data_IF_874838509682
#
_entry.id   IF_874838509682
#
_cell.length_a   1.000
_cell.length_b   1.000
_cell.length_c   1.000
_cell.angle_alpha   90.00
_cell.angle_beta   90.00
_cell.angle_gamma   90.00
#
_symmetry.space_group_name_H-M   'P 1'
#
loop_
_entity.id
_entity.type
_entity.pdbx_description
1 polymer ?
#
# COMPACT_ATOMS: atom_id res chain seq x y z
N UNK A 1 -8.22 -34.86 -34.97
CA UNK A 1 -9.60 -33.40 -34.89
C UNK A 1 -9.91 -32.64 -33.43
N UNK A 2 -9.62 -33.33 -32.36
CA UNK A 2 -9.54 -32.81 -31.25
C UNK A 2 -8.71 -31.65 -30.33
N UNK A 3 -7.21 -31.66 -31.28
CA UNK A 3 -6.09 -30.50 -31.04
C UNK A 3 -6.49 -29.23 -31.35
N UNK A 4 -7.34 -29.11 -32.81
CA UNK A 4 -7.62 -27.66 -33.53
C UNK A 4 -8.39 -26.79 -32.53
N UNK A 5 -9.66 -27.51 -31.46
CA UNK A 5 -10.85 -26.87 -31.17
C UNK A 5 -10.80 -26.06 -29.80
N UNK A 6 -9.04 -26.44 -29.57
CA UNK A 6 -8.43 -25.99 -28.08
C UNK A 6 -7.24 -25.04 -29.01
N UNK A 7 -7.39 -24.59 -30.19
CA UNK A 7 -6.52 -23.72 -30.13
C UNK A 7 -7.61 -22.48 -30.90
N UNK A 8 -8.82 -22.52 -31.79
CA UNK A 8 -9.59 -21.75 -31.76
C UNK A 8 -10.24 -21.10 -30.57
N UNK A 9 -10.37 -21.78 -30.15
CA UNK A 9 -11.16 -20.63 -28.14
C UNK A 9 -10.18 -20.46 -27.96
N UNK A 10 -8.77 -20.50 -28.14
CA UNK A 10 -7.70 -19.34 -26.92
C UNK A 10 -7.35 -17.75 -28.32
N UNK A 11 -7.66 -18.49 -29.69
CA UNK A 11 -7.48 -17.17 -31.17
C UNK A 11 -9.23 -16.44 -30.50
N UNK A 12 -10.39 -16.03 -30.22
CA UNK A 12 -11.18 -16.07 -30.39
C UNK A 12 -11.39 -14.72 -29.05
N UNK A 13 -11.02 -15.46 -27.77
CA UNK A 13 -10.92 -14.44 -26.70
C UNK A 13 -9.92 -13.71 -26.87
N UNK A 14 -8.91 -13.42 -27.80
CA UNK A 14 -7.66 -12.68 -27.83
C UNK A 14 -8.61 -11.44 -29.22
N UNK A 15 -9.41 -11.84 -30.15
CA UNK A 15 -10.58 -10.88 -31.08
C UNK A 15 -11.49 -10.12 -30.61
N UNK A 16 -11.93 -10.99 -29.03
CA UNK A 16 -12.66 -10.21 -28.45
C UNK A 16 -11.85 -8.47 -28.08
N UNK A 17 -10.95 -8.49 -28.18
CA UNK A 17 -10.11 -7.39 -27.11
C UNK A 17 -9.64 -6.69 -28.26
N UNK A 18 -9.54 -6.75 -29.61
CA UNK A 18 -9.02 -5.90 -30.66
C UNK A 18 -10.37 -5.20 -31.40
N UNK A 19 -11.61 -5.40 -31.05
CA UNK A 19 -12.88 -5.26 -31.81
C UNK A 19 -13.79 -4.35 -31.26
N UNK A 20 -13.31 -4.11 -30.09
CA UNK A 20 -14.91 -3.30 -29.72
C UNK A 20 -14.77 -2.70 -28.24
N UNK A 21 -14.73 -1.21 -28.94
CA UNK A 21 -15.44 0.39 -28.55
C UNK A 21 -14.90 0.49 -27.02
N UNK A 22 -14.47 2.07 -26.88
CA UNK A 22 -13.98 2.68 -25.58
C UNK A 22 -14.77 2.74 -24.68
N UNK A 23 -16.15 2.14 -24.83
CA UNK A 23 -17.02 1.83 -23.27
C UNK A 23 -16.83 0.50 -22.80
N UNK A 24 -16.21 -0.14 -23.60
CA UNK A 24 -15.87 -1.41 -22.78
C UNK A 24 -14.89 -1.68 -22.22
N UNK A 25 -13.76 -0.78 -22.57
CA UNK A 25 -12.80 -0.96 -22.06
C UNK A 25 -12.53 -0.12 -20.34
N UNK A 26 -13.51 1.00 -20.74
CA UNK A 26 -13.69 1.80 -19.01
C UNK A 26 -14.42 0.77 -17.97
N UNK A 27 -15.12 0.18 -18.93
CA UNK A 27 -15.89 -1.30 -17.38
C UNK A 27 -15.13 -2.34 -17.43
N UNK A 28 -14.37 -2.90 -18.27
CA UNK A 28 -13.07 -3.48 -17.62
C UNK A 28 -12.39 -3.18 -17.05
N UNK A 29 -12.03 -2.22 -16.68
CA UNK A 29 -10.59 -1.28 -16.21
C UNK A 29 -11.88 -1.00 -14.75
N UNK A 30 -12.86 -0.73 -14.89
CA UNK A 30 -13.48 -0.51 -13.75
C UNK A 30 -13.64 -1.74 -12.89
N UNK A 31 -14.20 -2.61 -13.44
CA UNK A 31 -14.30 -4.07 -12.94
C UNK A 31 -13.21 -4.47 -12.54
N UNK A 32 -12.31 -4.57 -13.34
CA UNK A 32 -10.42 -5.18 -12.71
C UNK A 32 -10.34 -4.28 -11.44
N UNK A 33 -10.51 -2.76 -11.55
CA UNK A 33 -9.84 -2.47 -9.78
C UNK A 33 -10.67 -2.72 -9.30
N UNK A 34 -12.15 -2.83 -8.81
CA UNK A 34 -13.13 -3.29 -7.77
C UNK A 34 -12.35 -4.88 -7.58
N UNK A 35 -12.25 -6.04 -8.64
CA UNK A 35 -11.95 -7.17 -8.72
C UNK A 35 -10.63 -7.22 -7.26
N UNK A 36 -9.63 -6.70 -8.15
CA UNK A 36 -8.76 -6.63 -7.21
C UNK A 36 -8.56 -6.10 -6.10
N UNK A 37 -9.70 -5.37 -5.45
CA UNK A 37 -9.76 -4.46 -4.24
C UNK A 37 -10.50 -5.44 -3.41
N UNK A 38 -11.48 -6.47 -4.41
CA UNK A 38 -12.24 -7.48 -3.06
C UNK A 38 -11.12 -8.57 -3.29
N UNK A 39 -10.32 -8.96 -3.64
CA UNK A 39 -9.38 -9.76 -3.41
C UNK A 39 -8.42 -9.37 -2.62
N UNK A 40 -7.93 -8.36 -2.36
CA UNK A 40 -6.94 -8.03 -1.49
C UNK A 40 -7.67 -6.93 -0.07
N UNK A 41 -8.78 -7.06 -0.45
CA UNK A 41 -9.48 -7.18 1.22
C UNK A 41 -10.19 -8.21 1.77
N UNK A 42 -10.31 -9.41 0.94
CA UNK A 42 -10.37 -10.77 1.27
C UNK A 42 -9.20 -11.65 1.99
N UNK A 43 -7.88 -11.47 1.08
CA UNK A 43 -6.21 -11.70 1.56
C UNK A 43 -5.92 -11.06 3.25
N UNK A 44 -6.68 -9.68 3.44
CA UNK A 44 -6.29 -9.00 4.55
C UNK A 44 -7.19 -9.78 5.46
N UNK A 45 -8.53 -9.66 5.08
CA UNK A 45 -9.13 -10.49 6.14
C UNK A 45 -9.00 -11.57 6.82
N UNK A 46 -8.65 -12.51 5.74
CA UNK A 46 -7.94 -13.91 6.35
C UNK A 46 -6.61 -14.19 6.75
N UNK A 47 -5.95 -13.03 6.16
CA UNK A 47 -4.37 -12.60 7.24
C UNK A 47 -4.99 -12.30 8.81
N UNK A 48 -5.28 -11.58 8.76
CA UNK A 48 -6.01 -11.06 10.19
C UNK A 48 -6.64 -12.28 11.01
N UNK A 49 -7.63 -13.20 10.38
CA UNK A 49 -8.04 -14.10 10.75
C UNK A 49 -7.22 -15.23 11.35
N UNK A 50 -5.93 -15.28 10.83
CA UNK A 50 -5.15 -16.46 11.01
C UNK A 50 -4.01 -16.12 11.98
N UNK A 51 -3.90 -14.44 12.32
CA UNK A 51 -2.73 -13.91 13.24
C UNK A 51 -3.17 -14.54 14.51
N UNK A 52 -2.66 -15.63 15.04
CA UNK A 52 -3.11 -16.33 16.72
C UNK A 52 -2.66 -15.18 17.79
N UNK A 53 -3.43 -14.97 18.87
CA UNK A 53 -2.84 -13.56 20.03
C UNK A 53 -1.56 -13.83 20.16
N UNK A 54 -0.76 -14.95 20.13
CA UNK A 54 0.57 -15.21 20.59
C UNK A 54 1.21 -13.94 19.66
N UNK A 55 1.04 -14.41 18.15
CA UNK A 55 1.70 -13.37 17.28
C UNK A 55 1.53 -12.16 17.36
N UNK A 56 0.49 -11.63 17.68
CA UNK A 56 0.08 -10.27 17.84
C UNK A 56 0.73 -10.22 19.13
N UNK A 57 0.56 -10.47 20.20
CA UNK A 57 1.83 -10.36 21.47
C UNK A 57 3.04 -10.32 21.42
N UNK A 58 3.69 -11.05 20.81
CA UNK A 58 4.91 -11.31 20.38
C UNK A 58 5.67 -9.98 19.95
N UNK A 59 4.69 -9.38 18.49
CA UNK A 59 5.11 -8.74 17.43
C UNK A 59 4.36 -6.58 18.79
N UNK A 60 3.77 -6.86 19.47
CA UNK A 60 3.58 -5.33 20.25
C UNK A 60 4.82 -5.63 21.30
N UNK A 61 5.19 -6.64 21.73
CA UNK A 61 6.28 -6.64 22.42
C UNK A 61 7.68 -6.34 21.98
N UNK A 62 7.86 -6.84 20.60
CA UNK A 62 9.01 -6.37 19.86
C UNK A 62 9.03 -5.01 19.65
N UNK A 63 8.05 -4.41 19.43
CA UNK A 63 7.64 -3.21 19.29
C UNK A 63 7.93 -1.75 20.45
N UNK A 64 7.48 -2.52 21.45
CA UNK A 64 6.62 -1.90 23.14
C UNK A 64 7.75 -2.59 24.14
N UNK A 65 8.22 -3.25 23.73
CA UNK A 65 9.54 -3.79 25.24
C UNK A 65 10.16 -2.59 25.52
N UNK A 66 10.26 -2.19 26.92
CA UNK A 66 11.03 -1.47 27.32
C UNK A 66 12.34 -2.39 27.18
N UNK A 67 13.75 -1.13 27.43
CA UNK A 67 14.80 -1.24 27.46
C UNK A 67 15.45 -1.74 29.19
N UNK A 68 16.59 -1.85 29.61
CA UNK A 68 17.10 -2.33 30.66
C UNK A 68 17.09 -1.15 31.72
N UNK A 69 16.63 -0.18 31.14
CA UNK A 69 16.57 1.64 31.59
C UNK A 69 15.26 1.70 31.98
N UNK A 70 14.22 0.40 31.67
CA UNK A 70 12.48 1.07 31.68
C UNK A 70 12.21 1.62 30.99
N UNK A 71 12.53 2.55 29.93
CA UNK A 71 12.33 3.35 28.96
C UNK A 71 11.96 3.01 27.62
N UNK A 72 10.75 3.32 27.25
CA UNK A 72 9.78 2.94 26.16
C UNK A 72 10.95 3.33 24.77
N UNK A 73 10.87 2.75 23.74
CA UNK A 73 11.91 2.93 23.07
C UNK A 73 11.21 4.64 22.23
N UNK A 74 9.70 5.07 22.10
CA UNK A 74 10.46 6.67 21.83
C UNK A 74 10.71 7.55 22.89
N UNK A 75 10.70 6.66 24.25
CA UNK A 75 11.39 7.55 25.56
C UNK A 75 12.92 7.50 25.82
N UNK A 76 13.35 6.79 25.07
CA UNK A 76 15.22 7.05 24.97
C UNK A 76 15.85 8.22 24.36
N UNK A 77 14.73 9.00 23.39
CA UNK A 77 15.75 9.71 22.86
C UNK A 77 15.00 11.21 23.13
N UNK A 78 15.28 11.63 24.49
CA UNK A 78 14.66 13.01 24.67
C UNK A 78 15.66 13.93 24.33
N UNK A 79 16.29 14.29 23.67
CA UNK A 79 17.68 14.95 23.27
C UNK A 79 16.91 15.71 22.34
N UNK A 80 16.58 16.88 22.28
CA UNK A 80 15.72 18.10 21.40
C UNK A 80 16.92 19.38 21.34
N UNK A 81 18.10 18.94 21.47
CA UNK A 81 18.96 20.33 21.04
C UNK A 81 19.75 20.09 19.89
N UNK A 82 19.86 21.63 19.44
CA UNK A 82 19.85 21.98 17.98
C UNK A 82 21.28 21.42 17.71
N UNK A 83 21.88 20.59 18.45
CA UNK A 83 23.28 20.46 18.42
C UNK A 83 23.14 19.14 17.40
N UNK A 84 21.77 18.44 17.78
CA UNK A 84 21.67 17.21 16.70
C UNK A 84 21.42 17.29 15.18
N UNK A 85 21.23 18.62 14.64
CA UNK A 85 21.19 19.03 13.64
C UNK A 85 22.50 19.05 12.85
N UNK A 86 22.74 18.05 12.03
CA UNK A 86 23.81 18.02 11.11
C UNK A 86 23.62 18.73 10.09
N UNK A 87 25.11 19.87 9.46
CA UNK A 87 24.97 20.28 8.25
C UNK A 87 24.47 19.43 6.86
N UNK A 88 23.92 18.41 6.93
CA UNK A 88 23.57 17.71 5.74
C UNK A 88 22.36 17.23 5.95
N UNK A 89 21.46 17.57 7.22
CA UNK A 89 19.89 17.77 7.60
C UNK A 89 19.03 18.96 6.40
N UNK A 90 18.22 18.38 5.83
CA UNK A 90 17.36 19.09 5.45
C UNK A 90 16.27 19.57 6.24
N UNK A 91 16.40 20.81 5.67
CA UNK A 91 15.28 22.11 6.28
C UNK A 91 14.27 21.37 5.97
N UNK A 92 13.21 21.43 7.45
CA UNK A 92 11.95 21.26 6.73
C UNK A 92 10.98 22.28 6.66
N UNK A 93 10.79 22.34 4.98
CA UNK A 93 10.05 23.21 4.18
C UNK A 93 8.66 22.89 4.30
N UNK A 94 7.67 24.13 5.06
CA UNK A 94 6.83 24.17 5.36
C UNK A 94 5.80 24.69 3.71
N UNK A 95 5.74 23.34 3.12
CA UNK A 95 5.28 23.24 1.19
C UNK A 95 3.82 22.96 1.69
N UNK A 96 3.20 22.75 3.07
CA UNK A 96 1.51 22.16 3.01
C UNK A 96 0.54 23.25 3.82
N UNK A 97 1.04 24.69 3.36
CA UNK A 97 0.13 25.55 3.85
C UNK A 97 -0.65 26.71 2.75
N UNK A 98 -1.83 27.24 2.95
CA UNK A 98 -2.08 28.01 1.63
C UNK A 98 -1.21 28.91 1.39
N UNK A 99 -0.42 28.91 -0.08
CA UNK A 99 0.59 29.86 -0.63
C UNK A 99 -0.25 31.42 -1.17
N UNK A 100 0.33 32.61 -0.05
CA UNK A 100 -0.37 33.65 -0.15
C UNK A 100 -0.08 33.93 -1.54
N UNK A 101 -1.00 34.36 -2.73
CA UNK A 101 -0.70 34.87 -4.10
C UNK A 101 -0.13 36.39 -3.94
N UNK A 102 0.73 36.53 -5.12
CA UNK A 102 1.96 37.74 -4.97
C UNK A 102 0.39 38.43 -5.79
N UNK A 103 0.39 39.87 -5.11
CA UNK A 103 -0.70 40.58 -5.54
C UNK A 103 0.73 41.53 -6.60
N UNK A 104 -0.15 41.42 -7.70
CA UNK A 104 1.16 41.49 -9.18
C UNK A 104 0.28 43.16 -9.37
#
# INVERSE_FOLDING_TARGET
MMMQVIQTAWLSSISVAAGAGGFNFRRILISLTFTMMAVRYLQNRWKHRQITEEEEIRKIEATYEKDENGFYPWEVDTDDSPNRVTPESKPMVNSWGPKRGRWR
#
